data_IF_900787535021
#
_entry.id   IF_900787535021
#
_cell.length_a   1.000
_cell.length_b   1.000
_cell.length_c   1.000
_cell.angle_alpha   90.00
_cell.angle_beta   90.00
_cell.angle_gamma   90.00
#
_symmetry.space_group_name_H-M   'P 1'
#
loop_
_entity.id
_entity.type
_entity.pdbx_description
1 polymer ?
#
# COMPACT_ATOMS: atom_id res chain seq x y z
N UNK A 1 12.48 4.04 -9.52
CA UNK A 1 11.62 3.09 -8.80
C UNK A 1 12.15 1.51 -8.12
N UNK A 2 12.30 1.01 -9.46
CA UNK A 2 12.72 -0.55 -9.16
C UNK A 2 14.08 -0.51 -8.01
N UNK A 3 15.39 0.55 -8.60
CA UNK A 3 16.32 0.90 -7.81
C UNK A 3 15.54 0.62 -6.16
N UNK A 4 15.06 0.99 -5.83
CA UNK A 4 14.44 2.01 -4.48
C UNK A 4 13.60 0.39 -4.18
N UNK A 5 12.99 -0.51 -4.56
CA UNK A 5 12.16 -2.15 -4.60
C UNK A 5 13.46 -2.88 -4.27
N UNK A 6 14.30 -2.92 -5.22
CA UNK A 6 15.50 -4.06 -5.51
C UNK A 6 16.20 -3.99 -4.05
N UNK A 7 16.52 -2.69 -3.32
CA UNK A 7 17.10 -2.19 -2.04
C UNK A 7 16.37 -3.24 -0.63
N UNK A 8 15.19 -3.68 -1.10
CA UNK A 8 14.35 -3.73 0.01
C UNK A 8 14.32 -5.45 0.47
N UNK A 9 14.73 -5.72 -0.75
CA UNK A 9 15.06 -7.52 -0.68
C UNK A 9 14.08 -8.24 -1.06
N UNK A 10 13.05 -7.61 -0.82
CA UNK A 10 11.86 -8.38 -1.13
C UNK A 10 11.50 -8.98 -2.74
N UNK A 11 11.09 -10.29 -2.86
CA UNK A 11 10.51 -10.98 -4.61
C UNK A 11 9.35 -10.16 -4.35
N UNK A 12 9.20 -9.26 -5.65
CA UNK A 12 7.58 -9.00 -5.40
C UNK A 12 7.64 -8.34 -7.32
N UNK A 13 6.09 -8.80 -7.85
CA UNK A 13 5.97 -8.54 -8.74
C UNK A 13 5.17 -6.82 -8.71
N UNK A 14 5.33 -5.86 -9.99
CA UNK A 14 4.61 -4.70 -10.27
C UNK A 14 3.77 -4.55 -10.83
N UNK A 15 3.10 -3.90 -11.07
CA UNK A 15 2.42 -3.76 -12.42
C UNK A 15 1.74 -2.51 -12.26
N UNK A 16 1.74 -1.10 -13.33
CA UNK A 16 1.33 0.39 -12.60
C UNK A 16 0.39 0.33 -14.35
N UNK A 17 -1.00 0.74 -13.62
CA UNK A 17 -1.95 1.33 -15.05
C UNK A 17 -2.37 2.79 -14.84
N UNK A 18 -2.14 3.41 -16.11
CA UNK A 18 -2.62 4.51 -15.81
C UNK A 18 -2.80 4.78 -17.94
N UNK A 19 -3.83 5.44 -18.23
CA UNK A 19 -4.18 6.49 -19.06
C UNK A 19 -2.89 6.92 -19.83
N UNK A 20 -2.36 7.47 -18.87
CA UNK A 20 -1.17 8.60 -19.84
C UNK A 20 0.33 7.93 -19.19
N UNK A 21 1.33 7.88 -20.30
CA UNK A 21 2.38 6.93 -19.69
C UNK A 21 3.65 8.52 -19.41
N UNK A 22 3.81 8.23 -18.02
CA UNK A 22 4.62 8.94 -17.36
C UNK A 22 5.95 8.76 -17.94
N UNK A 23 7.16 9.80 -16.87
CA UNK A 23 8.50 9.90 -17.68
C UNK A 23 8.47 8.24 -17.07
N UNK A 24 8.26 8.03 -16.07
CA UNK A 24 9.14 6.68 -15.71
C UNK A 24 8.06 5.15 -15.57
N UNK A 25 8.21 4.55 -16.26
CA UNK A 25 7.10 3.44 -17.05
C UNK A 25 7.46 2.01 -16.63
N UNK A 26 8.12 2.36 -15.23
CA UNK A 26 8.23 0.80 -14.87
C UNK A 26 7.29 -0.05 -14.57
N UNK A 27 7.26 -1.38 -15.41
CA UNK A 27 6.07 -2.17 -15.20
C UNK A 27 4.61 -1.21 -15.37
N UNK A 28 4.58 -0.26 -16.90
CA UNK A 28 3.88 0.47 -17.10
C UNK A 28 2.85 -0.14 -17.54
N UNK A 29 1.38 -0.49 -17.43
CA UNK A 29 0.42 -0.39 -18.94
C UNK A 29 -0.71 0.40 -18.98
N UNK A 30 -0.34 1.06 -20.58
CA UNK A 30 -1.27 1.72 -20.89
C UNK A 30 -2.71 1.44 -21.26
N UNK A 31 -3.44 1.41 -19.48
CA UNK A 31 -4.80 0.93 -19.64
C UNK A 31 -5.45 1.40 -18.91
N UNK A 32 -6.97 1.76 -18.79
CA UNK A 32 -8.28 2.02 -17.92
C UNK A 32 -8.06 1.41 -17.03
N UNK A 33 -8.26 1.64 -15.53
CA UNK A 33 -8.03 1.12 -14.49
C UNK A 33 -9.55 -0.07 -14.28
N UNK A 34 -10.58 1.14 -14.55
CA UNK A 34 -11.68 0.11 -14.84
C UNK A 34 -12.23 -1.39 -15.51
N UNK A 35 -11.19 -1.18 -16.46
CA UNK A 35 -11.14 -2.83 -17.42
C UNK A 35 -10.65 -3.55 -16.94
N UNK A 36 -10.04 -3.45 -15.92
CA UNK A 36 -9.27 -4.44 -15.38
C UNK A 36 -9.61 -5.75 -15.04
N UNK A 37 -9.66 -7.07 -14.85
CA UNK A 37 -10.17 -8.33 -14.19
C UNK A 37 -9.44 -8.83 -13.26
N UNK A 38 -10.30 -9.54 -12.60
CA UNK A 38 -9.55 -9.80 -11.13
C UNK A 38 -8.55 -11.17 -11.58
N UNK A 39 -8.59 -11.96 -12.76
CA UNK A 39 -8.46 -12.94 -13.55
C UNK A 39 -6.70 -12.84 -13.99
N UNK A 40 -6.62 -11.51 -13.98
CA UNK A 40 -5.57 -10.94 -14.48
C UNK A 40 -4.40 -10.04 -12.86
N UNK A 41 -4.98 -10.51 -11.80
CA UNK A 41 -4.03 -10.39 -11.07
C UNK A 41 -3.63 -11.42 -10.00
N UNK A 42 -2.62 -11.40 -8.88
CA UNK A 42 -2.62 -12.40 -7.76
C UNK A 42 -4.26 -11.96 -7.11
N UNK A 43 -4.12 -13.53 -6.19
CA UNK A 43 -5.46 -13.74 -5.50
C UNK A 43 -5.25 -12.45 -4.14
N UNK A 44 -5.98 -11.65 -4.14
CA UNK A 44 -6.24 -10.99 -2.50
C UNK A 44 -5.48 -11.06 -1.45
N UNK A 45 -4.97 -12.43 -0.79
CA UNK A 45 -4.12 -12.08 0.03
C UNK A 45 -2.73 -12.06 -0.45
N UNK A 46 -2.12 -12.16 -1.44
CA UNK A 46 -1.02 -11.75 -2.07
C UNK A 46 -1.07 -10.23 -3.08
N UNK A 47 -2.07 -9.20 -2.97
CA UNK A 47 -2.11 -8.29 -3.73
C UNK A 47 -2.50 -6.78 -2.70
N UNK A 48 -1.31 -6.20 -2.86
CA UNK A 48 -1.50 -4.44 -2.71
C UNK A 48 -1.52 -3.90 -3.75
N UNK A 49 -3.09 -2.66 -3.20
CA UNK A 49 -3.61 -1.96 -4.14
C UNK A 49 -3.19 -0.32 -4.19
N UNK A 50 -2.35 0.46 -4.79
CA UNK A 50 -2.00 1.54 -4.30
C UNK A 50 -3.03 2.56 -5.54
N UNK A 51 -3.63 3.57 -5.18
CA UNK A 51 -4.40 4.25 -5.85
C UNK A 51 -4.29 5.93 -5.57
N UNK A 52 -4.17 6.78 -6.52
CA UNK A 52 -4.35 8.31 -6.71
C UNK A 52 -5.12 8.37 -7.32
N UNK A 53 -6.37 8.21 -7.61
CA UNK A 53 -7.41 8.72 -8.67
C UNK A 53 -7.98 9.74 -8.91
N UNK A 54 -8.29 10.14 -9.77
CA UNK A 54 -9.32 11.40 -9.82
C UNK A 54 -10.17 11.48 -9.04
N UNK A 55 -10.38 12.94 -8.27
CA UNK A 55 -11.33 12.78 -7.03
C UNK A 55 -12.51 13.01 -7.74
N UNK A 56 -13.06 13.92 -8.73
CA UNK A 56 -14.20 14.16 -9.53
C UNK A 56 -14.92 14.98 -8.41
N UNK A 57 -16.50 15.43 -8.77
CA UNK A 57 -17.12 16.11 -7.40
C UNK A 57 -17.59 15.51 -6.58
N UNK A 58 -17.11 15.78 -5.47
CA UNK A 58 -17.20 15.86 -3.83
C UNK A 58 -16.50 14.15 -4.00
N UNK A 59 -16.06 13.94 -4.70
CA UNK A 59 -14.78 12.70 -4.49
C UNK A 59 -15.55 11.15 -5.11
N UNK A 60 -16.81 11.80 -5.99
CA UNK A 60 -17.42 10.47 -6.28
C UNK A 60 -16.55 9.45 -7.49
N UNK A 61 -15.66 9.91 -8.34
CA UNK A 61 -14.68 9.24 -8.95
C UNK A 61 -13.67 8.33 -8.23
N UNK A 62 -13.16 9.37 -7.08
CA UNK A 62 -12.17 8.26 -6.16
C UNK A 62 -12.84 7.20 -5.63
N UNK A 63 -14.35 7.19 -4.92
CA UNK A 63 -15.08 6.32 -4.68
C UNK A 63 -15.55 4.94 -6.22
N UNK A 64 -15.82 5.67 -6.82
CA UNK A 64 -15.67 4.46 -8.68
C UNK A 64 -14.37 3.29 -8.22
N UNK A 65 -13.51 4.34 -8.21
CA UNK A 65 -11.79 3.60 -8.61
C UNK A 65 -11.44 2.78 -7.15
N UNK A 66 -11.96 3.08 -5.78
CA UNK A 66 -11.94 2.55 -4.35
C UNK A 66 -13.30 1.46 -4.53
N UNK A 67 -14.35 1.34 -5.02
CA UNK A 67 -15.20 0.63 -5.01
C UNK A 67 -14.69 -0.38 -6.19
N UNK A 68 -13.50 -0.32 -7.25
CA UNK A 68 -13.15 -1.47 -8.22
C UNK A 68 -12.36 -1.92 -7.36
N UNK A 69 -11.29 -1.36 -6.62
CA UNK A 69 -10.39 -1.63 -6.24
C UNK A 69 -10.77 -3.02 -4.99
N UNK A 70 -11.53 -2.57 -4.08
CA UNK A 70 -12.44 -2.96 -3.22
C UNK A 70 -12.93 -4.79 -3.92
N UNK A 71 -13.44 -5.16 -5.01
CA UNK A 71 -13.96 -6.05 -5.76
C UNK A 71 -12.70 -7.16 -6.11
N UNK A 72 -11.10 -6.64 -5.97
CA UNK A 72 -10.16 -7.77 -6.04
C UNK A 72 -9.98 -8.54 -4.66
N UNK A 73 -10.23 -7.17 -3.68
CA UNK A 73 -10.23 -8.02 -2.24
C UNK A 73 -8.63 -8.28 -1.56
N UNK A 74 -7.58 -6.98 -2.01
CA UNK A 74 -6.43 -6.76 -1.94
C UNK A 74 -6.54 -6.66 -0.20
N UNK A 75 -5.11 -7.52 0.47
CA UNK A 75 -4.95 -7.52 1.78
C UNK A 75 -4.13 -5.88 2.43
N UNK A 76 -4.26 -4.71 1.54
CA UNK A 76 -3.89 -3.76 1.74
C UNK A 76 -4.11 -2.73 0.81
N UNK A 77 -4.86 -1.48 0.96
CA UNK A 77 -4.90 -0.85 0.46
C UNK A 77 -4.30 0.79 0.63
N UNK A 78 -3.44 1.21 -0.25
CA UNK A 78 -2.88 2.38 -0.01
C UNK A 78 -3.16 3.45 -0.78
N UNK A 79 -4.11 4.66 0.00
CA UNK A 79 -5.27 5.62 -0.76
C UNK A 79 -4.59 7.01 -0.62
N UNK A 80 -4.52 7.87 -1.67
CA UNK A 80 -4.31 9.19 -1.48
C UNK A 80 -5.59 9.48 -1.71
N UNK A 81 -6.66 10.12 -1.20
CA UNK A 81 -7.87 10.81 -1.75
C UNK A 81 -7.92 11.76 -0.98
N UNK A 82 -9.08 12.82 -1.37
CA UNK A 82 -9.57 13.83 -0.28
C UNK A 82 -10.18 13.47 1.06
N UNK A 83 -10.35 14.14 2.04
CA UNK A 83 -11.41 13.10 2.97
C UNK A 83 -12.74 13.58 3.21
N UNK A 84 -13.27 14.05 1.73
CA UNK A 84 -14.68 14.10 1.63
C UNK A 84 -14.69 12.36 0.92
N UNK A 85 -13.83 11.91 0.62
CA UNK A 85 -14.14 10.26 0.38
C UNK A 85 -14.67 9.03 1.03
N UNK A 86 -15.16 8.30 0.46
CA UNK A 86 -16.09 7.31 1.93
C UNK A 86 -15.09 6.43 2.43
N UNK A 87 -14.60 6.44 3.77
CA UNK A 87 -14.19 5.62 5.22
C UNK A 87 -14.95 4.49 4.76
N UNK A 88 -13.45 3.37 4.72
CA UNK A 88 -14.10 2.35 4.81
C UNK A 88 -14.50 1.35 5.82
N UNK A 89 -14.15 1.77 6.92
CA UNK A 89 -14.49 0.85 7.92
C UNK A 89 -16.37 1.49 8.50
N UNK A 90 -16.52 1.99 7.74
CA UNK A 90 -18.33 2.31 8.09
C UNK A 90 -18.89 1.17 7.61
N UNK A 91 -18.51 0.34 6.47
CA UNK A 91 -19.05 -0.37 6.38
C UNK A 91 -19.18 -1.96 6.69
N UNK A 92 -20.46 -2.80 6.70
CA UNK A 92 -20.11 -4.33 7.07
C UNK A 92 -19.16 -5.20 6.26
N UNK A 93 -18.15 -5.22 6.70
CA UNK A 93 -16.96 -6.17 6.38
C UNK A 93 -16.35 -5.10 5.80
N UNK A 94 -15.87 -4.22 5.85
CA UNK A 94 -14.64 -3.03 5.83
C UNK A 94 -13.72 -3.39 5.98
N UNK A 95 -13.01 -2.12 5.36
CA UNK A 95 -11.50 -2.46 5.76
C UNK A 95 -10.80 -1.67 6.92
N UNK A 96 -10.02 -1.81 7.51
CA UNK A 96 -9.88 -1.41 9.08
C UNK A 96 -8.52 -0.39 8.54
N UNK A 97 -8.85 0.96 9.09
CA UNK A 97 -7.65 2.21 8.85
C UNK A 97 -6.26 1.52 10.29
N UNK A 98 -5.42 1.39 9.59
CA UNK A 98 -4.02 0.88 10.28
C UNK A 98 -3.45 2.71 10.37
N UNK A 99 -3.29 3.33 9.62
CA UNK A 99 -2.56 4.88 9.48
C UNK A 99 -3.20 5.84 8.46
N UNK A 100 -3.58 6.92 8.94
CA UNK A 100 -4.14 7.82 8.27
C UNK A 100 -2.79 9.39 8.33
N UNK A 101 -2.28 9.82 7.15
CA UNK A 101 -1.52 10.72 7.54
C UNK A 101 -1.62 12.16 6.58
N UNK A 102 -2.38 13.29 7.28
CA UNK A 102 -2.26 14.90 6.66
C UNK A 102 -1.19 15.23 6.06
N UNK A 103 0.14 14.97 6.75
CA UNK A 103 1.32 15.64 6.25
C UNK A 103 1.92 15.08 5.06
N UNK A 104 2.16 13.68 4.68
CA UNK A 104 3.52 13.24 3.84
C UNK A 104 2.60 13.55 2.53
N UNK A 105 1.64 13.77 2.13
CA UNK A 105 1.26 14.58 1.07
C UNK A 105 1.12 16.21 0.83
N UNK A 106 1.37 17.02 1.80
CA UNK A 106 1.54 18.22 2.12
C UNK A 106 2.33 19.21 1.45
N UNK A 107 2.58 20.01 1.03
CA UNK A 107 3.63 21.14 0.41
C UNK A 107 3.71 20.67 -1.34
N UNK A 108 4.70 21.42 -1.59
CA UNK A 108 5.00 21.30 -3.22
C UNK A 108 5.30 19.86 -3.85
N UNK A 109 5.59 18.91 -3.15
CA UNK A 109 5.90 17.52 -3.29
C UNK A 109 4.96 16.52 -3.94
N UNK A 110 3.26 17.10 -3.66
CA UNK A 110 2.63 15.99 -3.83
C UNK A 110 2.22 16.83 -5.99
N UNK A 111 2.34 17.71 -5.91
CA UNK A 111 2.04 18.45 -7.16
C UNK A 111 3.31 18.72 -7.69
N UNK A 112 4.61 18.15 -8.48
CA UNK A 112 5.46 18.36 -8.99
C UNK A 112 5.58 19.38 -9.88
N UNK A 113 6.30 20.61 -10.30
CA UNK A 113 6.59 21.82 -11.20
C UNK A 113 6.56 21.13 -12.53
N UNK A 114 5.19 21.72 -12.92
CA UNK A 114 4.49 20.83 -14.26
C UNK A 114 3.51 20.37 -14.93
N UNK A 115 2.75 19.81 -13.37
CA UNK A 115 1.11 19.41 -13.20
C UNK A 115 0.47 21.68 -13.80
N UNK A 116 0.73 21.16 -15.38
CA UNK A 116 -0.12 22.56 -15.46
C UNK A 116 -1.92 21.69 -16.43
N UNK A 117 -2.40 22.43 -16.81
CA UNK A 117 -3.40 22.49 -17.11
C UNK A 117 -3.61 22.66 -18.72
N UNK A 118 -4.62 22.44 -19.43
CA UNK A 118 -4.69 22.41 -21.24
C UNK A 118 -4.07 23.95 -21.75
N UNK A 119 -4.21 24.75 -20.72
CA UNK A 119 -3.35 25.72 -20.95
C UNK A 119 -2.44 26.54 -20.43
N UNK A 120 -1.56 25.48 -19.92
CA UNK A 120 0.09 25.43 -19.32
C UNK A 120 -0.25 26.40 -18.17
N UNK A 121 -1.57 26.96 -17.49
CA UNK A 121 -1.31 26.86 -16.42
C UNK A 121 -0.92 26.49 -14.87
N UNK A 122 -0.79 26.84 -14.26
CA UNK A 122 -0.48 26.01 -13.03
C UNK A 122 -1.56 25.81 -12.77
N UNK A 123 -1.68 24.44 -12.18
CA UNK A 123 -3.45 24.14 -11.20
C UNK A 123 -3.66 24.12 -10.09
N UNK A 124 -3.72 26.26 -10.06
CA UNK A 124 -4.09 26.81 -8.90
C UNK A 124 -5.50 26.07 -7.91
N UNK A 125 -6.05 25.21 -8.37
CA UNK A 125 -7.23 24.76 -8.50
C UNK A 125 -7.55 23.58 -7.28
N UNK A 126 -8.47 24.28 -6.44
CA UNK A 126 -9.45 22.86 -6.13
C UNK A 126 -8.94 22.47 -4.20
N UNK A 127 -7.63 22.31 -3.93
CA UNK A 127 -7.88 21.75 -2.82
C UNK A 127 -6.22 22.29 -1.99
N UNK A 128 -6.29 23.86 -1.28
CA UNK A 128 -5.65 24.22 -0.21
C UNK A 128 -5.13 23.23 0.25
N UNK A 129 -5.71 21.92 0.57
CA UNK A 129 -5.18 20.74 1.79
C UNK A 129 -5.26 19.99 0.75
N UNK A 130 -3.83 18.94 0.83
CA UNK A 130 -3.42 18.03 0.49
C UNK A 130 -4.18 16.86 0.96
N UNK A 131 -4.37 15.96 -0.22
CA UNK A 131 -5.19 14.64 0.49
C UNK A 131 -4.49 13.75 1.10
N UNK A 132 -4.82 13.58 2.28
CA UNK A 132 -3.59 12.70 3.30
C UNK A 132 -3.71 11.22 2.49
N UNK A 133 -2.75 10.43 3.13
CA UNK A 133 -2.62 9.23 2.69
C UNK A 133 -3.24 8.24 3.79
N UNK A 134 -3.44 7.14 3.40
CA UNK A 134 -3.74 5.81 3.93
C UNK A 134 -3.95 4.66 3.47
N UNK A 135 -3.53 4.30 4.52
CA UNK A 135 -2.88 2.49 4.81
C UNK A 135 -4.69 1.71 5.29
N UNK A 136 -5.26 1.26 4.51
CA UNK A 136 -6.30 0.23 4.88
C UNK A 136 -5.81 -1.32 4.57
N UNK A 137 -6.58 -1.88 6.16
CA UNK A 137 -6.24 -3.57 6.15
C UNK A 137 -7.40 -3.68 5.91
N UNK A 138 -7.30 -5.60 5.06
CA UNK A 138 -8.24 -6.31 5.06
C UNK A 138 -8.39 -6.82 6.23
N UNK A 139 -9.54 -7.17 7.07
CA UNK A 139 -9.80 -7.30 8.61
C UNK A 139 -8.74 -8.55 9.03
N UNK A 140 -8.46 -9.66 8.33
CA UNK A 140 -7.82 -10.99 8.27
C UNK A 140 -6.31 -10.24 8.21
N UNK A 141 -5.77 -9.98 7.98
CA UNK A 141 -4.63 -9.17 7.51
C UNK A 141 -4.40 -7.74 8.83
N UNK A 142 -5.75 -7.78 9.73
CA UNK A 142 -4.87 -6.15 10.43
C UNK A 142 -4.31 -6.04 11.40
N UNK A 143 -4.45 -7.58 12.14
CA UNK A 143 -3.50 -7.48 13.32
C UNK A 143 -1.86 -7.77 12.86
N UNK A 144 -1.86 -8.10 11.63
CA UNK A 144 -0.41 -8.14 11.42
C UNK A 144 0.11 -6.95 10.66
N UNK A 145 -0.55 -5.99 9.59
CA UNK A 145 -0.63 -5.14 9.29
C UNK A 145 -0.26 -4.09 10.52
N UNK A 146 -0.96 -4.24 11.63
CA UNK A 146 -0.75 -3.39 12.71
C UNK A 146 0.74 -3.19 13.68
N UNK A 147 1.53 -4.91 13.52
CA UNK A 147 1.99 -4.88 14.07
C UNK A 147 3.39 -4.53 13.54
N UNK A 148 2.85 -4.15 12.24
CA UNK A 148 4.21 -3.93 11.06
C UNK A 148 4.32 -2.12 11.55
N UNK A 149 3.15 -1.73 11.18
CA UNK A 149 3.21 -0.18 11.29
C UNK A 149 3.60 0.39 12.83
N UNK A 150 3.26 -0.33 13.92
CA UNK A 150 4.47 -0.15 14.98
C UNK A 150 5.86 -0.27 15.08
N UNK A 151 6.20 -2.00 14.62
CA UNK A 151 8.06 -1.64 14.37
C UNK A 151 8.36 -0.71 13.78
N UNK A 152 7.76 0.05 12.40
CA UNK A 152 7.85 1.15 12.17
C UNK A 152 7.79 2.61 12.71
N UNK A 153 7.43 2.51 13.74
CA UNK A 153 6.67 3.46 14.56
C UNK A 153 5.59 4.56 13.69
N UNK A 154 4.71 3.86 13.01
CA UNK A 154 3.73 4.78 12.86
C UNK A 154 2.60 5.07 13.23
N UNK A 155 2.68 3.70 14.10
CA UNK A 155 1.40 4.59 15.31
C UNK A 155 2.29 3.85 16.66
N UNK A 156 1.65 4.45 17.72
CA UNK A 156 2.14 4.38 19.09
C UNK A 156 1.30 3.19 20.04
N UNK A 157 2.28 2.53 20.41
CA UNK A 157 1.81 1.33 21.35
C UNK A 157 0.19 1.45 21.79
N UNK A 158 -0.20 2.84 22.29
CA UNK A 158 -1.67 2.97 23.10
C UNK A 158 -2.44 2.54 22.99
N UNK A 159 -2.63 2.51 21.32
CA UNK A 159 -4.22 2.09 20.87
C UNK A 159 -4.48 0.79 20.86
N UNK A 160 -4.55 0.06 21.46
CA UNK A 160 -4.60 -1.90 21.61
C UNK A 160 -5.49 -2.18 22.59
N UNK A 161 -6.72 -0.98 23.26
CA UNK A 161 -7.36 -1.43 24.15
C UNK A 161 -8.34 -2.46 23.58
N UNK A 162 -8.64 -2.72 22.21
CA UNK A 162 -10.17 -3.30 21.53
C UNK A 162 -9.58 -4.68 21.14
N UNK A 163 -8.46 -5.63 20.70
CA UNK A 163 -8.37 -6.23 19.77
C UNK A 163 -7.49 -7.42 19.99
N UNK A 164 -7.56 -8.34 20.78
CA UNK A 164 -6.73 -9.75 21.22
C UNK A 164 -5.17 -9.36 20.85
N UNK A 165 -4.57 -8.40 21.43
CA UNK A 165 -3.04 -8.15 21.29
C UNK A 165 -1.84 -9.95 20.97
N UNK A 166 -2.12 -10.39 19.68
CA UNK A 166 -0.68 -11.76 19.95
C UNK A 166 -0.05 -11.52 21.36
N UNK A 167 -0.01 -12.90 21.54
CA UNK A 167 1.02 -13.29 22.83
C UNK A 167 2.26 -12.88 22.77
N UNK A 168 2.77 -13.06 21.23
CA UNK A 168 3.86 -12.84 21.05
C UNK A 168 3.77 -11.81 20.12
N UNK A 169 4.60 -10.43 20.07
CA UNK A 169 5.33 -9.79 18.55
C UNK A 169 6.56 -11.17 17.87
N UNK A 170 6.81 -11.55 18.44
CA UNK A 170 8.28 -12.24 17.91
C UNK A 170 7.91 -13.06 17.19
N UNK A 171 6.38 -13.94 17.72
CA UNK A 171 5.81 -14.76 16.83
C UNK A 171 5.17 -14.70 15.14
N UNK A 172 4.70 -13.11 15.18
CA UNK A 172 4.27 -12.63 13.90
C UNK A 172 5.71 -12.79 12.62
N UNK A 173 6.69 -12.67 13.53
CA UNK A 173 7.84 -12.84 12.29
C UNK A 173 8.20 -14.49 11.85
N UNK A 174 7.72 -15.63 12.97
CA UNK A 174 8.10 -16.55 13.14
C UNK A 174 7.61 -17.58 11.66
N UNK A 175 6.63 -17.16 11.29
CA UNK A 175 5.83 -17.56 9.97
C UNK A 175 6.84 -17.12 8.29
N UNK A 176 7.77 -16.81 8.62
CA UNK A 176 8.28 -16.00 7.32
C UNK A 176 9.63 -16.83 7.08
N UNK A 177 9.65 -17.34 5.43
CA UNK A 177 10.76 -17.97 5.19
C UNK A 177 12.09 -16.80 5.16
N UNK A 178 12.95 -17.57 6.01
CA UNK A 178 14.07 -17.00 5.67
C UNK A 178 15.09 -17.16 4.61
N UNK A 179 14.45 -16.18 3.54
CA UNK A 179 14.88 -16.36 1.85
C UNK A 179 16.75 -16.13 2.14
N UNK A 180 17.21 -16.16 3.04
CA UNK A 180 18.95 -15.99 3.19
C UNK A 180 19.69 -17.33 3.54
N UNK A 181 19.61 -17.90 1.86
CA UNK A 181 20.35 -19.09 1.07
C UNK A 181 21.79 -18.87 1.13
N UNK A 182 22.44 -19.04 1.95
CA UNK A 182 23.84 -18.95 2.20
C UNK A 182 24.20 -20.61 2.95
N UNK A 183 24.48 -21.63 1.42
CA UNK A 183 24.84 -22.57 2.05
C UNK A 183 26.49 -22.58 2.38
N UNK A 184 27.06 -22.71 3.24
CA UNK A 184 28.35 -23.05 3.58
C UNK A 184 28.28 -24.29 4.31
N UNK A 185 28.18 -25.30 3.10
CA UNK A 185 29.06 -26.53 3.50
C UNK A 185 29.81 -26.67 3.40
N UNK A 186 30.96 -26.48 4.51
CA UNK A 186 32.25 -27.10 4.48
C UNK A 186 32.42 -27.83 5.51
N UNK A 187 33.41 -29.47 5.06
CA UNK A 187 33.46 -30.52 5.83
C UNK A 187 34.10 -30.34 7.28
N UNK A 188 34.23 -30.83 7.93
CA UNK A 188 34.88 -31.54 8.73
C UNK A 188 34.31 -32.70 9.79
N UNK A 189 34.38 -34.12 9.92
CA UNK A 189 34.23 -34.77 10.87
C UNK A 189 35.72 -35.41 11.06
N UNK A 190 35.75 -36.07 12.21
CA UNK A 190 35.62 -36.50 13.53
C UNK A 190 36.71 -36.42 14.05
N UNK A 191 36.41 -35.97 16.00
CA UNK A 191 36.94 -36.81 16.38
C UNK A 191 36.60 -37.48 18.06
N UNK A 192 35.91 -38.64 17.86
CA UNK A 192 36.05 -39.48 19.89
C UNK A 192 37.37 -39.12 20.15
N UNK A 193 36.91 -39.01 21.99
CA UNK A 193 37.89 -39.65 22.54
C UNK A 193 37.18 -39.57 24.40
N UNK A 194 36.99 -40.49 24.96
CA UNK A 194 36.69 -41.35 26.66
C UNK A 194 35.61 -40.21 26.85
#
# INVERSE_FOLDING_TARGET
>A
MKSKLDQTGKSCSFKNYDLFQAKNDFNFEKRDWMTVQAEELPHGSQLIIGLNPPFGVNGSLANKFINKALTFKPKLLILIVPKVTRRLDRNKGGYDLIWEDDEICSGKSFYLPGSVDTQHKQLEDWNLKAPPLYLWSRPDWTSWHMGIAQYHGHIKHNNYLGLHAPDNFLSIFDGVPDDNGDILLQDCAPSFAL
#
